data_IF_961084047634
#
_entry.id   IF_961084047634
#
_cell.length_a   1.000
_cell.length_b   1.000
_cell.length_c   1.000
_cell.angle_alpha   90.00
_cell.angle_beta   90.00
_cell.angle_gamma   90.00
#
_symmetry.space_group_name_H-M   'P 1'
#
loop_
_entity.id
_entity.type
_entity.pdbx_description
1 polymer ?
#
# COMPACT_ATOMS: atom_id res chain seq x y z
N UNK A 1 -10.03 6.93 -2.61
CA UNK A 1 -10.12 7.69 -1.50
C UNK A 1 -8.76 8.13 -2.02
N UNK A 2 -8.75 9.51 -0.94
CA UNK A 2 -7.66 10.23 -1.57
C UNK A 2 -7.45 10.73 0.09
N UNK A 3 -5.86 10.95 0.19
CA UNK A 3 -5.11 11.48 1.01
C UNK A 3 -5.60 11.92 2.86
N UNK A 4 -7.22 13.13 2.10
CA UNK A 4 -7.65 13.55 3.24
C UNK A 4 -8.70 12.62 3.81
N UNK A 5 -9.13 12.24 2.62
CA UNK A 5 -10.39 10.62 3.17
C UNK A 5 -9.57 10.08 3.93
N UNK A 6 -8.27 9.37 3.19
CA UNK A 6 -7.68 8.16 4.47
C UNK A 6 -7.76 8.77 5.90
N UNK A 7 -6.82 9.90 5.82
CA UNK A 7 -6.56 10.48 7.04
C UNK A 7 -7.52 10.48 8.02
N UNK A 8 -9.05 11.06 7.59
CA UNK A 8 -9.84 11.11 8.03
C UNK A 8 -10.35 9.51 8.40
N UNK A 9 -10.79 9.06 7.63
CA UNK A 9 -11.58 7.31 8.02
C UNK A 9 -11.05 6.52 8.79
N UNK A 10 -9.28 7.09 9.16
CA UNK A 10 -8.49 5.88 9.65
C UNK A 10 -8.23 6.73 11.22
N UNK A 11 -8.52 7.63 11.04
CA UNK A 11 -8.44 8.19 12.83
C UNK A 11 -9.47 8.08 13.88
N UNK A 12 -8.72 7.40 14.83
CA UNK A 12 -9.23 6.90 15.93
C UNK A 12 -9.70 5.40 15.53
N UNK A 13 -9.42 4.97 14.44
CA UNK A 13 -9.24 3.56 14.62
C UNK A 13 -7.67 3.02 15.35
N UNK A 14 -8.16 1.75 16.37
CA UNK A 14 -6.51 1.39 16.70
C UNK A 14 -6.41 0.38 16.47
N UNK A 15 -6.95 -0.47 15.43
CA UNK A 15 -6.95 -2.05 15.80
C UNK A 15 -6.40 -2.63 14.23
N UNK A 16 -6.46 -1.81 13.24
CA UNK A 16 -5.96 -1.68 12.04
C UNK A 16 -4.77 -1.11 11.48
N UNK A 17 -3.63 -1.60 10.93
CA UNK A 17 -2.00 -1.50 10.55
C UNK A 17 -2.52 -0.18 9.60
N UNK A 18 -3.56 0.16 9.11
CA UNK A 18 -3.67 1.62 8.26
C UNK A 18 -4.10 2.81 9.43
N UNK A 19 -4.04 2.66 10.72
CA UNK A 19 -4.31 3.68 11.63
C UNK A 19 -2.68 3.84 12.05
N UNK A 20 -2.15 3.30 12.14
CA UNK A 20 -0.55 3.38 12.51
C UNK A 20 0.05 3.98 11.82
N UNK A 21 -0.06 4.18 10.12
CA UNK A 21 0.06 5.27 9.43
C UNK A 21 -0.14 6.45 9.17
N UNK A 22 -1.86 6.67 10.07
CA UNK A 22 -2.20 8.03 10.34
C UNK A 22 -1.65 8.90 11.84
N UNK A 23 -1.28 6.98 12.30
CA UNK A 23 -0.66 7.68 13.79
C UNK A 23 0.54 8.35 13.14
N UNK A 24 1.33 8.45 12.32
CA UNK A 24 2.55 8.94 12.15
C UNK A 24 2.54 9.97 11.52
N UNK A 25 1.35 10.10 10.44
CA UNK A 25 0.98 11.44 9.75
C UNK A 25 0.74 12.59 11.17
N UNK A 26 -0.08 12.12 11.91
CA UNK A 26 -0.59 13.09 13.08
C UNK A 26 0.80 13.73 13.81
N UNK A 27 1.55 12.15 14.04
CA UNK A 27 2.90 12.95 14.97
C UNK A 27 3.90 13.53 14.45
N UNK A 28 4.00 13.50 12.95
CA UNK A 28 4.84 14.19 12.11
C UNK A 28 4.41 15.86 12.00
N UNK A 29 3.05 15.98 11.65
CA UNK A 29 2.61 17.11 11.87
C UNK A 29 2.44 17.54 12.93
N UNK A 30 2.72 17.22 13.94
CA UNK A 30 3.02 17.90 15.80
C UNK A 30 3.73 18.43 15.40
N UNK A 31 5.04 17.55 15.29
CA UNK A 31 6.58 17.66 15.29
C UNK A 31 7.13 19.04 14.52
N UNK A 32 6.54 19.02 13.26
CA UNK A 32 6.74 20.21 12.26
C UNK A 32 6.13 21.08 13.14
N UNK A 33 4.86 21.03 13.46
CA UNK A 33 4.82 22.30 14.20
C UNK A 33 4.87 23.04 15.21
N UNK A 34 5.64 21.97 16.18
CA UNK A 34 6.14 22.56 17.24
C UNK A 34 7.93 23.04 16.87
N UNK A 35 8.41 22.70 15.70
CA UNK A 35 9.75 23.15 15.19
C UNK A 35 9.51 24.59 14.67
N UNK A 36 8.24 24.56 13.74
CA UNK A 36 7.71 25.54 12.72
C UNK A 36 7.26 26.93 14.36
N UNK A 37 6.69 26.77 15.19
CA UNK A 37 6.42 27.90 15.98
C UNK A 37 7.39 27.93 16.75
N UNK A 38 8.55 27.38 17.35
CA UNK A 38 10.06 27.87 17.85
C UNK A 38 10.68 28.91 16.97
N UNK A 39 10.54 28.72 15.95
CA UNK A 39 11.33 29.04 14.92
C UNK A 39 10.43 31.01 14.65
N UNK A 40 9.23 30.68 14.47
CA UNK A 40 8.07 31.95 14.48
C UNK A 40 8.63 32.36 15.74
N UNK A 41 8.62 32.12 16.64
CA UNK A 41 9.16 32.98 18.35
C UNK A 41 10.20 33.34 18.43
N UNK A 42 11.20 32.88 17.26
CA UNK A 42 12.80 33.80 17.34
C UNK A 42 12.97 35.24 16.40
N UNK A 43 11.21 35.73 15.87
CA UNK A 43 11.46 36.50 15.22
C UNK A 43 11.40 37.72 16.29
N UNK A 44 12.30 38.98 16.04
CA UNK A 44 12.50 40.06 16.83
C UNK A 44 12.20 41.66 16.19
N UNK A 45 12.04 42.22 16.45
CA UNK A 45 11.96 43.81 15.63
C UNK A 45 13.55 44.09 15.81
N UNK A 46 13.65 45.08 14.87
CA UNK A 46 15.27 45.45 14.65
C UNK A 46 15.22 47.06 14.34
N UNK A 47 15.66 47.60 14.70
CA UNK A 47 15.69 49.15 14.07
C UNK A 47 16.51 49.33 12.76
N UNK A 48 16.54 50.05 12.09
CA UNK A 48 17.00 50.51 11.00
C UNK A 48 16.76 51.74 10.69
N UNK A 49 17.14 52.47 9.87
CA UNK A 49 17.58 53.47 9.19
C UNK A 49 16.11 54.05 8.56
N UNK A 50 15.44 52.87 8.63
CA UNK A 50 14.22 53.05 7.39
C UNK A 50 12.94 52.76 8.50
N UNK A 51 13.46 52.51 9.52
CA UNK A 51 12.40 51.78 10.89
C UNK A 51 12.60 50.67 11.20
N UNK A 52 11.76 49.59 11.70
CA UNK A 52 11.91 48.27 12.29
C UNK A 52 11.47 47.59 11.06
N UNK A 53 11.99 46.88 11.25
CA UNK A 53 11.87 45.61 10.53
C UNK A 53 11.77 44.35 11.24
N UNK A 54 11.06 43.24 11.07
CA UNK A 54 10.96 41.77 12.06
C UNK A 54 12.40 41.22 11.28
N UNK A 55 13.60 40.40 12.17
CA UNK A 55 14.66 39.53 12.03
C UNK A 55 14.35 38.46 12.85
N UNK A 56 14.62 37.42 12.22
CA UNK A 56 15.24 36.30 12.95
C UNK A 56 16.36 36.94 14.09
N UNK A 57 16.27 36.14 15.53
CA UNK A 57 17.86 36.25 16.55
C UNK A 57 18.49 35.13 15.99
N UNK A 58 19.65 35.87 16.15
CA UNK A 58 20.69 35.01 15.56
C UNK A 58 20.80 33.54 16.20
N UNK A 59 20.47 33.12 17.49
CA UNK A 59 19.86 31.83 18.00
C UNK A 59 18.78 30.78 16.90
N UNK A 60 17.90 31.44 16.38
CA UNK A 60 16.96 30.89 15.02
C UNK A 60 17.99 30.28 14.20
N UNK A 61 19.30 30.40 13.98
CA UNK A 61 20.13 29.44 12.84
C UNK A 61 20.04 28.20 13.77
N UNK A 62 20.02 27.96 14.87
CA UNK A 62 20.00 26.62 15.20
C UNK A 62 18.99 25.93 15.37
N UNK A 63 17.84 26.60 14.82
CA UNK A 63 16.25 25.77 14.85
C UNK A 63 16.25 25.58 13.28
N UNK A 64 16.77 26.14 12.24
CA UNK A 64 16.70 25.32 11.27
C UNK A 64 16.64 23.97 10.80
N UNK A 65 17.81 23.73 11.38
CA UNK A 65 18.22 22.54 10.65
C UNK A 65 16.74 21.20 11.62
N UNK A 66 16.32 21.44 13.00
CA UNK A 66 15.24 20.76 13.28
C UNK A 66 14.14 20.99 12.56
N UNK A 67 13.94 21.98 11.74
CA UNK A 67 12.49 22.31 11.10
C UNK A 67 12.66 21.57 9.76
N UNK A 68 13.75 21.31 9.47
CA UNK A 68 14.06 21.04 7.79
C UNK A 68 14.11 19.35 8.08
N UNK A 69 14.51 19.02 9.02
CA UNK A 69 14.41 17.27 9.28
C UNK A 69 12.91 16.76 9.96
N UNK A 70 11.96 18.27 10.57
CA UNK A 70 10.24 17.34 10.63
C UNK A 70 9.91 17.34 9.55
N UNK A 71 10.07 18.83 8.88
CA UNK A 71 9.30 18.71 7.47
C UNK A 71 9.82 17.85 6.05
N UNK A 72 11.26 17.40 6.27
CA UNK A 72 11.42 16.10 5.56
C UNK A 72 10.76 14.88 6.28
N UNK A 73 10.47 14.30 7.35
CA UNK A 73 9.98 13.69 7.81
C UNK A 73 8.14 13.26 7.67
N UNK A 74 7.75 14.69 7.73
CA UNK A 74 6.02 14.67 7.48
C UNK A 74 6.01 14.14 6.04
N UNK A 75 6.74 15.12 5.23
CA UNK A 75 6.91 14.50 3.54
C UNK A 75 7.14 12.98 2.93
N UNK A 76 7.80 12.34 4.07
CA UNK A 76 8.20 10.69 3.91
C UNK A 76 6.37 10.04 4.38
N UNK A 77 6.19 10.21 5.30
CA UNK A 77 4.87 10.28 5.67
C UNK A 77 3.97 10.34 4.82
N UNK A 78 3.67 11.48 4.53
CA UNK A 78 2.71 11.86 3.02
C UNK A 78 2.67 11.09 1.63
N UNK A 79 4.02 11.02 1.83
CA UNK A 79 4.49 10.44 0.15
C UNK A 79 3.96 8.70 0.33
N UNK A 80 4.22 8.10 1.83
CA UNK A 80 4.18 6.58 1.65
C UNK A 80 2.79 6.48 2.00
N UNK A 81 1.69 7.35 2.33
CA UNK A 81 0.37 7.40 2.64
C UNK A 81 -0.11 7.35 0.65
N UNK A 82 0.48 8.48 -0.25
CA UNK A 82 0.01 8.47 -1.18
C UNK A 82 0.44 6.51 -1.76
N UNK A 83 1.15 6.52 -1.89
CA UNK A 83 1.81 5.37 -2.22
C UNK A 83 1.20 4.00 -2.29
N UNK A 84 0.76 4.31 -0.78
CA UNK A 84 -0.53 3.08 0.14
C UNK A 84 -1.39 3.55 -0.74
N UNK A 85 -2.13 4.38 -1.23
CA UNK A 85 -3.65 4.52 -1.48
C UNK A 85 -2.84 4.03 -3.10
N UNK A 86 -2.41 4.87 -3.68
CA UNK A 86 -1.68 3.95 -5.10
C UNK A 86 -2.31 2.37 -5.24
N UNK A 87 -1.36 2.28 -4.86
CA UNK A 87 -0.93 0.61 -4.44
C UNK A 87 -2.39 -0.35 -4.15
N UNK A 88 -3.38 0.04 -3.17
CA UNK A 88 -4.35 -0.44 -2.96
C UNK A 88 -5.47 0.23 -3.93
N UNK A 89 -5.93 1.03 -4.69
CA UNK A 89 -6.53 2.02 -5.43
C UNK A 89 -7.73 2.22 -4.45
N UNK A 90 -6.93 2.75 -3.40
CA UNK A 90 -7.90 3.13 -2.00
C UNK A 90 -8.81 2.48 -1.39
N UNK A 91 -8.55 1.05 -1.81
CA UNK A 91 -10.15 -0.17 -0.86
C UNK A 91 -9.19 -0.56 0.05
N UNK A 92 -7.93 0.21 0.21
CA UNK A 92 -7.26 -0.61 1.43
C UNK A 92 -6.77 -1.95 1.02
N UNK A 93 -6.03 -2.19 2.17
CA UNK A 93 -4.92 -3.70 2.10
C UNK A 93 -5.95 -4.89 1.96
N UNK A 94 -7.29 -4.94 2.73
CA UNK A 94 -7.85 -6.20 2.81
C UNK A 94 -8.35 -6.41 1.45
N UNK A 95 -9.03 -5.68 0.93
CA UNK A 95 -9.47 -5.73 -0.36
C UNK A 95 -9.01 -5.63 -1.54
N UNK A 96 -7.28 -5.80 -1.54
CA UNK A 96 -6.38 -5.89 -2.38
C UNK A 96 -5.83 -7.43 -2.24
N UNK A 97 -5.94 -7.74 -0.53
CA UNK A 97 -5.66 -9.33 -0.72
C UNK A 97 -7.21 -10.32 -0.64
N UNK A 98 -8.11 -9.78 -0.52
CA UNK A 98 -9.18 -10.45 -1.56
C UNK A 98 -9.06 -10.66 -2.92
N UNK A 99 -8.84 -9.85 -3.79
CA UNK A 99 -9.02 -9.66 -5.34
C UNK A 99 -7.49 -10.43 -5.28
N UNK A 100 -6.40 -11.02 -4.49
CA UNK A 100 -5.19 -11.74 -4.91
C UNK A 100 -6.30 -13.02 -4.61
N UNK A 101 -6.56 -13.45 -3.61
CA UNK A 101 -7.33 -14.65 -3.59
C UNK A 101 -8.39 -15.24 -4.32
N UNK A 102 -8.92 -14.06 -4.54
CA UNK A 102 -9.91 -14.96 -5.96
C UNK A 102 -9.59 -15.42 -7.10
N UNK A 103 -8.47 -14.39 -7.79
CA UNK A 103 -7.83 -14.56 -8.96
C UNK A 103 -7.09 -15.78 -8.19
N UNK A 104 -5.93 -16.10 -7.67
CA UNK A 104 -5.47 -17.22 -7.14
C UNK A 104 -7.01 -18.81 -7.42
N UNK A 105 -7.60 -18.90 -6.89
CA UNK A 105 -8.83 -19.43 -7.08
C UNK A 105 -9.36 -19.69 -8.43
N UNK A 106 -9.62 -18.55 -8.82
CA UNK A 106 -10.03 -18.90 -10.42
C UNK A 106 -8.91 -19.61 -11.47
N UNK A 107 -7.62 -19.00 -11.09
CA UNK A 107 -6.47 -20.38 -11.92
C UNK A 107 -6.38 -21.89 -11.13
N UNK A 108 -6.64 -22.00 -9.94
CA UNK A 108 -6.68 -23.15 -9.38
C UNK A 108 -8.12 -24.30 -9.44
N UNK A 109 -9.19 -23.46 -9.65
CA UNK A 109 -10.35 -24.04 -10.32
C UNK A 109 -10.40 -24.86 -11.09
N UNK A 110 -9.94 -24.00 -12.34
CA UNK A 110 -9.53 -23.81 -14.00
C UNK A 110 -8.48 -25.26 -14.21
N UNK A 111 -7.51 -25.69 -13.29
CA UNK A 111 -6.86 -26.66 -12.95
C UNK A 111 -7.73 -27.85 -12.71
N UNK A 112 -8.27 -27.76 -11.84
CA UNK A 112 -9.19 -28.80 -10.96
C UNK A 112 -10.53 -29.06 -12.59
N UNK A 113 -10.67 -28.22 -13.11
CA UNK A 113 -11.37 -28.37 -13.89
C UNK A 113 -11.21 -29.31 -15.11
N UNK A 114 -10.52 -28.65 -15.52
CA UNK A 114 -9.83 -29.72 -16.60
C UNK A 114 -8.99 -31.10 -16.24
N UNK A 115 -8.85 -31.47 -14.89
CA UNK A 115 -8.13 -32.39 -14.11
C UNK A 115 -9.53 -33.43 -14.18
N UNK A 116 -10.52 -32.62 -13.67
CA UNK A 116 -12.27 -33.24 -14.01
C UNK A 116 -12.63 -33.85 -15.21
N UNK A 117 -12.12 -33.19 -16.01
CA UNK A 117 -12.48 -33.57 -17.19
C UNK A 117 -11.87 -34.73 -17.84
N UNK A 118 -10.52 -34.29 -17.59
CA UNK A 118 -10.11 -35.51 -18.18
C UNK A 118 -10.00 -36.98 -17.60
N UNK A 119 -10.27 -37.17 -15.73
CA UNK A 119 -10.34 -38.44 -15.29
C UNK A 119 -11.02 -38.89 -15.77
N UNK A 120 -13.02 -37.80 -15.94
CA UNK A 120 -14.18 -38.39 -16.32
C UNK A 120 -13.67 -39.22 -17.56
N UNK A 121 -13.31 -38.35 -19.03
CA UNK A 121 -12.75 -39.38 -20.00
C UNK A 121 -12.10 -40.85 -19.85
N UNK A 122 -11.15 -40.97 -19.04
CA UNK A 122 -10.40 -42.14 -18.78
C UNK A 122 -11.25 -42.64 -18.21
N UNK A 123 -12.30 -42.50 -17.63
CA UNK A 123 -12.55 -43.67 -16.85
C UNK A 123 -13.69 -44.50 -17.68
N UNK A 124 -14.90 -43.25 -17.98
CA UNK A 124 -15.94 -43.31 -19.23
C UNK A 124 -15.27 -44.18 -21.01
N UNK A 125 -14.38 -44.08 -21.15
CA UNK A 125 -13.84 -44.68 -21.98
C UNK A 125 -12.42 -45.58 -22.19
N UNK A 126 -12.19 -45.78 -20.72
CA UNK A 126 -11.04 -46.49 -20.27
C UNK A 126 -9.63 -46.15 -21.21
N UNK A 127 -9.86 -45.13 -21.66
CA UNK A 127 -8.66 -44.39 -22.44
C UNK A 127 -7.50 -44.35 -21.76
N UNK A 128 -6.34 -44.76 -22.29
CA UNK A 128 -4.89 -43.70 -21.62
C UNK A 128 -5.18 -42.35 -21.48
N UNK A 129 -4.11 -42.00 -20.66
CA UNK A 129 -4.15 -40.64 -20.52
C UNK A 129 -4.11 -39.56 -21.72
N UNK A 130 -2.99 -40.12 -22.61
CA UNK A 130 -2.89 -39.52 -23.95
C UNK A 130 -3.68 -39.64 -24.98
N UNK A 131 -4.77 -40.30 -25.04
CA UNK A 131 -5.89 -40.81 -25.71
C UNK A 131 -6.99 -40.10 -25.22
N UNK A 132 -7.13 -39.87 -24.17
CA UNK A 132 -8.14 -38.96 -23.32
C UNK A 132 -8.03 -37.36 -23.83
N UNK A 133 -6.36 -36.87 -23.51
CA UNK A 133 -5.99 -36.02 -23.83
C UNK A 133 -6.49 -34.92 -24.96
N UNK A 134 -6.61 -36.01 -26.63
CA UNK A 134 -7.38 -36.03 -27.64
C UNK A 134 -8.65 -36.14 -27.61
N UNK A 135 -9.32 -36.14 -26.71
CA UNK A 135 -10.93 -35.64 -26.98
C UNK A 135 -10.95 -34.13 -27.04
N UNK A 136 -12.07 -33.87 -28.00
CA UNK A 136 -12.50 -32.42 -28.03
C UNK A 136 -12.80 -31.57 -26.51
N UNK A 137 -13.61 -32.67 -25.90
CA UNK A 137 -13.81 -31.66 -24.46
C UNK A 137 -12.97 -31.74 -23.68
N UNK A 138 -11.56 -32.73 -23.70
CA UNK A 138 -10.59 -32.33 -22.91
C UNK A 138 -9.59 -31.36 -23.32
N UNK A 139 -9.55 -31.53 -24.30
CA UNK A 139 -9.16 -30.04 -25.57
C UNK A 139 -9.45 -28.75 -25.33
N UNK A 140 -10.91 -28.67 -25.23
CA UNK A 140 -11.84 -27.46 -25.27
C UNK A 140 -11.01 -27.15 -23.65
N UNK A 141 -11.10 -28.32 -22.60
CA UNK A 141 -10.50 -27.65 -21.15
C UNK A 141 -9.44 -27.22 -21.36
N UNK A 142 -8.80 -27.55 -21.57
CA UNK A 142 -7.20 -27.18 -21.98
C UNK A 142 -7.08 -25.87 -22.26
N UNK A 143 -7.25 -25.49 -23.28
CA UNK A 143 -7.55 -24.08 -24.26
C UNK A 143 -8.29 -23.49 -23.06
N UNK A 144 -9.14 -23.69 -22.39
CA UNK A 144 -9.74 -22.79 -21.52
C UNK A 144 -8.92 -22.48 -20.41
N UNK A 145 -8.66 -23.45 -19.68
CA UNK A 145 -7.48 -23.55 -18.61
C UNK A 145 -6.41 -22.18 -19.46
N UNK A 146 -5.44 -22.66 -20.45
CA UNK A 146 -4.67 -21.87 -21.08
C UNK A 146 -4.82 -20.34 -21.32
N UNK A 147 -6.12 -19.76 -21.90
CA UNK A 147 -6.65 -18.93 -22.12
C UNK A 147 -7.12 -18.16 -20.35
N UNK A 148 -7.32 -18.77 -19.32
CA UNK A 148 -7.57 -18.16 -18.14
C UNK A 148 -6.10 -17.75 -17.61
N UNK A 149 -4.96 -18.83 -17.90
CA UNK A 149 -4.20 -18.88 -17.24
C UNK A 149 -3.11 -17.91 -17.83
N UNK A 150 -3.25 -17.53 -18.77
CA UNK A 150 -2.87 -15.94 -19.86
C UNK A 150 -3.51 -14.90 -19.23
N UNK A 151 -4.30 -14.56 -18.88
CA UNK A 151 -5.37 -13.82 -18.71
C UNK A 151 -4.70 -13.03 -17.27
N UNK A 152 -4.97 -14.05 -16.32
CA UNK A 152 -4.99 -14.05 -15.05
C UNK A 152 -3.96 -14.07 -14.13
N UNK A 153 -2.46 -14.44 -14.79
CA UNK A 153 -1.45 -15.12 -13.99
C UNK A 153 -0.99 -13.59 -14.10
N UNK A 154 -0.67 -12.66 -14.77
CA UNK A 154 -0.13 -11.49 -14.80
C UNK A 154 -0.90 -10.89 -13.62
N UNK A 155 -2.10 -10.55 -14.12
CA UNK A 155 -2.67 -9.84 -12.63
C UNK A 155 -2.70 -10.67 -11.49
N UNK A 156 -2.20 -11.81 -11.51
CA UNK A 156 -1.71 -12.28 -9.96
C UNK A 156 -0.17 -11.51 -9.23
N UNK A 157 0.44 -11.47 -10.44
CA UNK A 157 1.80 -11.32 -10.21
C UNK A 157 1.43 -9.69 -10.00
N UNK A 158 1.30 -8.81 -10.19
CA UNK A 158 0.96 -7.48 -10.47
C UNK A 158 -0.10 -7.41 -9.02
N UNK A 159 -0.99 -7.99 -8.26
CA UNK A 159 -1.50 -8.40 -7.25
C UNK A 159 -0.60 -8.77 -5.92
N UNK A 160 0.08 -9.69 -5.93
CA UNK A 160 1.22 -10.39 -5.14
C UNK A 160 2.14 -9.17 -4.59
N UNK A 161 2.85 -8.01 -6.10
CA UNK A 161 3.92 -7.44 -6.04
C UNK A 161 3.22 -6.28 -5.12
N UNK A 162 1.93 -5.17 -5.41
CA UNK A 162 1.44 -4.77 -4.98
C UNK A 162 0.91 -5.07 -3.24
N UNK A 163 0.35 -6.29 -2.86
CA UNK A 163 0.40 -6.83 -1.75
C UNK A 163 1.87 -6.42 -0.93
N UNK A 164 2.79 -6.73 -1.39
CA UNK A 164 3.80 -7.12 -0.68
C UNK A 164 4.04 -5.88 0.04
N UNK A 165 4.17 -4.50 -1.12
CA UNK A 165 5.21 -3.40 -1.26
C UNK A 165 4.36 -2.67 -0.16
N UNK A 166 2.51 -2.63 -0.23
CA UNK A 166 1.71 -2.23 0.41
C UNK A 166 1.68 -2.50 2.43
N UNK A 167 2.56 -3.82 2.70
CA UNK A 167 2.74 -4.15 3.73
C UNK A 167 4.02 -3.80 4.02
N UNK A 168 4.83 -3.52 3.35
CA UNK A 168 5.97 -3.54 3.94
C UNK A 168 6.29 -1.81 3.98
N UNK A 169 5.40 -1.10 3.36
CA UNK A 169 4.99 0.41 4.16
C UNK A 169 4.31 0.28 5.09
N UNK A 170 3.62 -0.49 5.71
CA UNK A 170 2.69 -0.40 6.81
C UNK A 170 3.24 -0.77 7.97
N UNK A 171 4.16 -2.35 7.74
CA UNK A 171 5.37 -2.44 8.67
C UNK A 171 6.71 -1.53 8.94
N UNK A 172 6.65 -0.90 7.97
CA UNK A 172 8.06 0.40 8.84
C UNK A 172 7.23 1.63 10.21
N UNK A 173 5.47 1.68 10.24
CA UNK A 173 4.87 2.33 11.26
C UNK A 173 4.41 1.04 12.15
N UNK A 174 4.18 -0.11 12.01
CA UNK A 174 3.64 -0.92 13.42
C UNK A 174 4.87 -1.20 14.22
N UNK A 175 5.48 -1.05 14.26
CA UNK A 175 7.22 -1.15 14.61
C UNK A 175 8.02 0.00 15.24
N UNK A 176 7.20 1.03 15.27
CA UNK A 176 8.21 2.53 15.49
C UNK A 176 7.19 2.84 16.78
N UNK A 177 6.23 2.11 17.31
CA UNK A 177 5.33 2.15 18.15
C UNK A 177 5.63 1.25 19.34
N UNK A 178 6.27 0.47 19.58
CA UNK A 178 7.03 -0.80 20.65
C UNK A 178 7.41 0.31 21.84
N UNK A 179 6.58 -0.50 22.66
CA UNK A 179 6.58 0.59 23.94
C UNK A 179 8.20 0.95 24.49
N UNK A 180 8.05 2.48 24.83
CA UNK A 180 9.29 2.74 25.78
C UNK A 180 9.09 2.42 27.01
#
# INVERSE_FOLDING_TARGET
>A
MNSKEFLKYWQGKTDAPESKLVQAHESATADFEIQHDELLKSIRPQKTSKGLIAVFAPSAEELAPPLEEAEKHLREVETDIETFLELTEGEGLNRLVENLSRTRRAIDNSALETKNVMQRAMAHSRLSALEAERLEVVQASLDKRDRIQAELKPKLDDLQSRVSKAKEILERYANQNGPA
#
